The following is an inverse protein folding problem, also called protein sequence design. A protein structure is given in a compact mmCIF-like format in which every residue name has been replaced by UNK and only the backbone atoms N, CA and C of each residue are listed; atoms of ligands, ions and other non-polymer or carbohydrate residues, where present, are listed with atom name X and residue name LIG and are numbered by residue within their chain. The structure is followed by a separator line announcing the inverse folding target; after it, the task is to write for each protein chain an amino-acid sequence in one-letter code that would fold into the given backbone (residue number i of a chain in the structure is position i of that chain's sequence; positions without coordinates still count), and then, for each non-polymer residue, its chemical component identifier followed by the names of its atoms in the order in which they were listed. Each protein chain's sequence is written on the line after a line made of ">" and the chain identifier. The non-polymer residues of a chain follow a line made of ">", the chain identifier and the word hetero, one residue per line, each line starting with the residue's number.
data_IF_520551177368
#
_entry.id   IF_520551177368
#
_cell.length_a   1.000
_cell.length_b   1.000
_cell.length_c   1.000
_cell.angle_alpha   90.00
_cell.angle_beta   90.00
_cell.angle_gamma   90.00
#
_symmetry.space_group_name_H-M   'P 1'
#
loop_
_entity.id
_entity.type
_entity.pdbx_description
1 polymer ?
#
# COMPACT_ATOMS: atom_id res chain seq x y z
N UNK A 1 -6.13 -32.29 29.17
CA UNK A 1 -6.45 -32.73 26.75
C UNK A 1 -6.99 -31.24 26.76
N UNK A 2 -5.52 -30.89 26.10
CA UNK A 2 -5.39 -29.79 25.13
C UNK A 2 -6.96 -30.17 24.46
N UNK A 3 -7.86 -28.81 24.61
CA UNK A 3 -8.88 -28.46 24.01
C UNK A 3 -8.54 -28.60 22.04
N UNK A 4 -9.05 -29.00 21.42
CA UNK A 4 -8.90 -28.90 19.84
C UNK A 4 -8.89 -27.78 19.43
N UNK A 5 -7.93 -26.86 18.44
CA UNK A 5 -8.30 -25.47 18.09
C UNK A 5 -9.72 -25.79 17.74
N UNK A 6 -10.13 -24.24 18.06
CA UNK A 6 -11.53 -24.30 17.03
C UNK A 6 -11.55 -23.24 15.90
N UNK A 7 -11.54 -24.45 14.47
CA UNK A 7 -11.30 -23.70 13.46
C UNK A 7 -12.10 -21.89 13.16
N UNK A 8 -11.55 -20.87 12.93
CA UNK A 8 -12.38 -20.02 12.80
C UNK A 8 -13.27 -19.72 11.85
N UNK A 9 -14.14 -19.38 11.97
CA UNK A 9 -15.50 -19.24 10.92
C UNK A 9 -15.54 -18.17 9.83
N UNK A 10 -14.43 -17.74 9.86
CA UNK A 10 -14.41 -16.65 8.66
C UNK A 10 -13.01 -17.34 7.63
N UNK A 11 -13.65 -17.21 6.56
CA UNK A 11 -11.85 -17.17 5.43
C UNK A 11 -11.50 -16.02 5.09
N UNK A 12 -10.04 -16.01 4.41
CA UNK A 12 -9.80 -14.71 4.22
C UNK A 12 -10.38 -14.76 2.99
N UNK A 13 -10.58 -13.17 2.71
CA UNK A 13 -11.24 -12.71 1.57
C UNK A 13 -10.54 -12.21 0.42
N UNK A 14 -10.75 -12.53 -0.98
CA UNK A 14 -10.28 -11.85 -1.96
C UNK A 14 -10.29 -10.59 -2.07
N UNK A 15 -9.32 -9.85 -1.74
CA UNK A 15 -9.32 -8.41 -2.21
C UNK A 15 -9.71 -7.63 -3.62
N UNK A 16 -10.70 -6.93 -3.86
CA UNK A 16 -10.86 -7.30 -5.21
C UNK A 16 -10.01 -5.68 -6.00
N UNK A 17 -9.70 -5.88 -6.83
CA UNK A 17 -8.74 -5.06 -7.38
C UNK A 17 -9.70 -3.79 -7.66
N UNK A 18 -10.75 -4.24 -7.69
CA UNK A 18 -11.94 -2.71 -8.21
C UNK A 18 -11.80 -1.49 -7.04
N UNK A 19 -11.61 -2.28 -6.06
CA UNK A 19 -11.21 -1.38 -4.83
C UNK A 19 -10.14 -0.51 -5.09
N UNK A 20 -9.12 -0.53 -5.70
CA UNK A 20 -7.89 -0.08 -5.84
C UNK A 20 -8.36 1.21 -7.13
N UNK A 21 -8.92 0.55 -8.10
CA UNK A 21 -9.73 1.36 -9.24
C UNK A 21 -10.60 2.70 -9.02
N UNK A 22 -11.52 1.93 -7.91
CA UNK A 22 -12.36 3.14 -6.97
C UNK A 22 -11.76 4.11 -6.50
N UNK A 23 -10.10 3.84 -5.49
CA UNK A 23 -9.94 4.74 -4.92
C UNK A 23 -8.93 5.94 -6.34
N UNK A 24 -8.61 5.60 -7.20
CA UNK A 24 -7.84 6.14 -8.28
C UNK A 24 -9.19 7.02 -8.79
N UNK A 25 -10.11 6.84 -9.30
CA UNK A 25 -11.72 7.55 -9.24
C UNK A 25 -11.84 8.49 -8.79
N UNK A 26 -11.84 8.18 -7.15
CA UNK A 26 -12.21 9.05 -6.39
C UNK A 26 -10.72 10.43 -5.99
N UNK A 27 -9.59 9.75 -6.27
CA UNK A 27 -8.51 10.56 -6.13
C UNK A 27 -8.62 11.98 -7.46
N UNK A 28 -8.97 11.42 -8.89
CA UNK A 28 -8.80 11.88 -9.99
C UNK A 28 -10.54 13.01 -9.72
N UNK A 29 -11.21 12.55 -9.78
CA UNK A 29 -12.15 13.46 -9.33
C UNK A 29 -12.09 14.79 -8.22
N UNK A 30 -11.48 14.28 -7.23
CA UNK A 30 -11.10 15.27 -5.94
C UNK A 30 -10.00 16.22 -6.76
N UNK A 31 -9.09 15.69 -7.15
CA UNK A 31 -8.04 16.70 -7.71
C UNK A 31 -8.39 17.58 -9.07
N UNK A 32 -9.21 16.87 -9.60
CA UNK A 32 -10.23 17.51 -10.84
C UNK A 32 -11.11 18.98 -10.34
N UNK A 33 -11.47 18.62 -8.98
CA UNK A 33 -12.50 19.49 -8.64
C UNK A 33 -11.54 20.52 -7.87
N UNK A 34 -10.55 19.97 -6.83
CA UNK A 34 -9.77 20.79 -6.26
C UNK A 34 -9.00 22.16 -7.66
N UNK A 35 -8.73 21.35 -8.59
CA UNK A 35 -8.02 22.22 -9.79
C UNK A 35 -8.99 23.44 -10.01
N UNK A 36 -9.80 22.93 -10.39
CA UNK A 36 -10.88 24.02 -10.95
C UNK A 36 -11.54 25.13 -10.20
N UNK A 37 -11.66 24.59 -8.66
CA UNK A 37 -11.80 25.68 -8.13
C UNK A 37 -10.89 26.60 -8.01
N UNK A 38 -9.20 26.18 -7.76
CA UNK A 38 -8.15 27.45 -7.89
C UNK A 38 -7.93 27.99 -8.45
N UNK A 39 -8.78 27.77 -9.89
CA UNK A 39 -8.34 28.39 -11.77
C UNK A 39 -7.52 28.18 -12.06
N UNK A 40 -6.76 26.30 -11.17
CA UNK A 40 -5.87 26.15 -12.15
C UNK A 40 -6.13 24.92 -13.43
N UNK A 41 -5.07 24.67 -14.33
CA UNK A 41 -5.09 24.11 -14.97
C UNK A 41 -5.40 22.32 -15.26
N UNK A 42 -6.26 21.99 -15.84
CA UNK A 42 -6.41 20.46 -15.42
C UNK A 42 -5.45 19.63 -16.57
N UNK A 43 -4.36 19.30 -15.96
CA UNK A 43 -3.41 18.80 -16.62
C UNK A 43 -2.36 18.65 -15.09
N UNK A 44 -1.39 17.29 -15.71
CA UNK A 44 -0.51 16.66 -14.73
C UNK A 44 -0.72 15.51 -14.21
N UNK A 45 0.35 14.84 -14.23
CA UNK A 45 0.23 13.76 -13.16
C UNK A 45 0.72 13.34 -12.07
N UNK A 46 -0.31 12.56 -11.52
CA UNK A 46 0.17 12.18 -10.14
C UNK A 46 1.46 11.24 -10.15
N UNK A 47 2.08 11.59 -9.41
CA UNK A 47 3.27 9.99 -9.14
C UNK A 47 3.44 9.82 -7.62
N UNK A 48 3.43 8.45 -7.55
CA UNK A 48 3.71 7.68 -6.25
C UNK A 48 4.98 6.41 -6.59
N UNK A 49 5.86 6.58 -5.22
CA UNK A 49 7.03 5.48 -4.98
C UNK A 49 6.65 4.36 -4.16
N UNK A 50 6.41 3.59 -4.61
CA UNK A 50 6.44 2.09 -3.44
C UNK A 50 7.58 2.00 -2.98
N UNK A 51 6.93 0.95 -1.49
CA UNK A 51 8.08 0.77 -0.17
C UNK A 51 8.99 -0.16 -1.28
N UNK A 52 9.98 -0.06 -0.78
CA UNK A 52 11.56 -0.61 -1.52
C UNK A 52 11.73 -1.72 -0.35
N UNK A 53 12.69 -3.04 -0.52
CA UNK A 53 13.16 -4.02 0.33
C UNK A 53 14.26 -2.91 1.40
N UNK A 54 14.53 -3.74 2.57
CA UNK A 54 15.21 -2.88 3.79
C UNK A 54 15.66 -4.09 4.52
N UNK A 55 17.18 -4.10 4.53
CA UNK A 55 17.93 -4.95 5.09
C UNK A 55 18.02 -4.28 6.90
N UNK A 56 18.20 -5.17 7.30
CA UNK A 56 18.69 -5.09 8.66
C UNK A 56 19.57 -4.65 8.78
N UNK A 57 20.21 -3.19 9.15
CA UNK A 57 21.42 -2.68 9.19
C UNK A 57 21.82 -2.67 8.23
N UNK A 58 23.57 -3.25 8.47
CA UNK A 58 24.53 -3.63 7.33
C UNK A 58 24.88 -4.98 6.68
N UNK A 59 23.28 -5.89 7.01
CA UNK A 59 23.34 -7.31 6.82
C UNK A 59 22.53 -7.55 5.79
N UNK A 60 22.71 -8.62 5.03
CA UNK A 60 21.74 -9.09 4.07
C UNK A 60 20.25 -9.67 4.23
N UNK A 61 20.14 -10.03 5.59
CA UNK A 61 18.82 -10.03 6.68
C UNK A 61 17.31 -9.30 5.87
N UNK A 62 17.06 -9.51 5.08
CA UNK A 62 16.09 -8.88 4.21
C UNK A 62 14.97 -8.78 5.57
N UNK A 63 14.24 -7.61 5.59
CA UNK A 63 12.70 -7.45 6.62
C UNK A 63 11.87 -7.89 5.78
N UNK A 64 10.53 -8.72 6.29
CA UNK A 64 9.52 -8.80 4.81
C UNK A 64 8.75 -7.66 5.31
N UNK A 65 8.61 -7.69 3.50
CA UNK A 65 8.52 -6.17 3.46
C UNK A 65 6.71 -6.05 3.25
N UNK A 66 6.55 -4.31 3.55
CA UNK A 66 5.01 -4.51 3.52
C UNK A 66 4.85 -2.58 2.93
N UNK A 67 3.93 -3.00 1.77
CA UNK A 67 3.67 -1.48 0.96
C UNK A 67 3.73 -0.05 1.64
N UNK A 68 4.13 0.61 0.93
CA UNK A 68 3.79 2.34 1.63
C UNK A 68 2.22 2.27 1.63
N UNK A 69 1.59 2.87 2.44
CA UNK A 69 0.40 2.95 2.28
C UNK A 69 -0.19 3.59 1.16
N UNK A 70 -0.19 4.96 1.17
CA UNK A 70 -0.85 5.42 -0.09
C UNK A 70 -0.75 5.12 -1.29
N UNK A 71 0.58 4.37 -1.73
CA UNK A 71 0.60 3.71 -3.01
C UNK A 71 -0.60 2.28 -3.05
N UNK A 72 -0.04 1.25 -1.83
CA UNK A 72 -1.15 0.72 -1.04
C UNK A 72 -2.71 1.04 -1.71
N UNK A 73 -2.81 2.08 -1.05
CA UNK A 73 -4.21 2.70 -1.56
C UNK A 73 -4.81 2.99 -2.08
N UNK A 74 -3.98 2.92 -3.56
CA UNK A 74 -4.47 3.62 -5.04
C UNK A 74 -3.82 2.25 -5.84
N UNK A 75 -2.71 1.38 -5.87
CA UNK A 75 -2.74 0.39 -6.36
C UNK A 75 -2.92 -0.55 -6.32
N UNK A 76 -2.86 -1.51 -4.77
CA UNK A 76 -2.95 -2.33 -4.13
C UNK A 76 -1.61 -3.66 -4.34
N UNK A 77 -0.79 -2.66 -5.15
CA UNK A 77 0.46 -3.79 -5.42
C UNK A 77 1.29 -4.37 -3.82
N UNK A 78 1.92 -5.09 -3.97
CA UNK A 78 2.35 -6.17 -2.64
C UNK A 78 3.91 -6.89 -3.22
N UNK A 79 4.77 -6.20 -4.04
CA UNK A 79 5.14 -6.02 -4.69
C UNK A 79 6.36 -4.90 -4.37
N UNK A 80 7.92 -4.71 -3.77
CA UNK A 80 8.90 -3.85 -3.49
C UNK A 80 9.34 -3.03 -4.91
N UNK A 81 9.53 -1.79 -4.90
CA UNK A 81 9.90 -0.75 -6.25
C UNK A 81 9.55 -0.65 -7.09
N UNK A 82 8.31 -0.49 -6.81
CA UNK A 82 7.39 -0.23 -8.27
C UNK A 82 6.82 1.41 -8.13
N UNK A 83 6.45 1.72 -9.15
CA UNK A 83 5.90 3.05 -9.62
C UNK A 83 4.99 3.37 -10.12
N UNK A 84 4.01 4.45 -9.82
CA UNK A 84 2.67 4.24 -9.92
C UNK A 84 2.30 6.12 -10.17
N UNK A 85 1.95 5.59 -11.40
CA UNK A 85 0.91 7.31 -11.41
C UNK A 85 -0.20 7.24 -12.39
N UNK A 86 -1.06 8.56 -11.85
CA UNK A 86 -2.35 8.67 -12.55
C UNK A 86 -2.64 10.09 -13.26
N UNK A 87 -2.81 9.67 -14.71
CA UNK A 87 -3.09 10.81 -15.58
C UNK A 87 -4.40 11.81 -14.93
N UNK A 88 -4.69 12.96 -14.47
CA UNK A 88 -5.64 13.50 -13.96
C UNK A 88 -6.83 13.93 -15.18
N UNK A 89 -6.10 14.08 -16.36
CA UNK A 89 -6.85 14.50 -17.44
C UNK A 89 -7.66 13.02 -18.25
N UNK A 90 -6.73 12.09 -18.12
CA UNK A 90 -7.70 10.86 -18.46
C UNK A 90 -8.30 10.30 -17.69
N UNK A 91 -7.36 10.14 -16.44
CA UNK A 91 -7.98 9.31 -15.42
C UNK A 91 -6.91 8.08 -15.47
N UNK A 92 -6.49 7.88 -16.46
CA UNK A 92 -5.69 6.43 -16.71
C UNK A 92 -4.36 6.14 -15.83
N UNK A 93 -4.28 5.00 -15.53
CA UNK A 93 -3.26 4.44 -14.54
C UNK A 93 -2.54 4.05 -15.25
N UNK A 94 -1.15 4.23 -14.38
CA UNK A 94 0.36 3.42 -15.17
C UNK A 94 0.93 2.87 -13.98
N UNK A 95 1.47 1.63 -14.53
CA UNK A 95 2.06 0.84 -13.41
C UNK A 95 3.75 0.89 -13.75
N UNK A 96 4.59 1.01 -12.92
CA UNK A 96 5.91 0.91 -13.60
C UNK A 96 6.75 -0.14 -12.37
N UNK A 97 6.95 -1.56 -13.09
CA UNK A 97 7.63 -2.59 -12.18
C UNK A 97 9.27 -2.94 -12.70
N UNK A 98 9.60 -2.84 -11.35
CA UNK A 98 11.30 -3.32 -11.51
C UNK A 98 11.44 -4.08 -13.02
N UNK A 99 12.48 -3.82 -13.08
CA UNK A 99 13.19 -4.88 -14.45
C UNK A 99 14.03 -5.80 -13.92
N UNK A 100 13.61 -7.05 -13.51
CA UNK A 100 14.31 -7.93 -12.36
C UNK A 100 15.36 -8.87 -13.15
N UNK A 101 16.40 -8.80 -12.92
CA UNK A 101 18.11 -10.17 -13.70
C UNK A 101 17.60 -11.75 -13.85
N UNK A 102 17.71 -12.26 -14.50
CA UNK A 102 17.86 -13.54 -14.95
C UNK A 102 17.89 -14.69 -13.49
N UNK A 103 18.33 -14.10 -12.42
CA UNK A 103 18.94 -14.61 -11.80
C UNK A 103 17.85 -15.10 -10.33
N UNK A 104 16.86 -14.07 -10.74
CA UNK A 104 16.10 -13.85 -9.95
C UNK A 104 15.05 -14.66 -10.03
N UNK A 105 15.03 -15.49 -11.14
CA UNK A 105 14.20 -16.70 -11.63
C UNK A 105 14.54 -17.93 -10.49
N UNK A 106 16.04 -17.99 -10.01
CA UNK A 106 16.50 -19.27 -9.55
C UNK A 106 16.63 -19.30 -7.88
N UNK A 107 16.16 -17.64 -7.35
CA UNK A 107 15.74 -17.75 -6.26
C UNK A 107 14.87 -17.20 -5.28
N UNK A 108 13.98 -16.20 -6.28
CA UNK A 108 12.74 -15.09 -5.78
C UNK A 108 11.30 -16.20 -6.44
N UNK A 109 11.78 -16.59 -7.66
CA UNK A 109 10.47 -16.99 -8.42
C UNK A 109 10.50 -16.89 -9.63
N UNK A 110 9.53 -17.18 -10.07
CA UNK A 110 9.15 -16.53 -11.46
C UNK A 110 8.66 -15.18 -11.92
N UNK A 111 9.56 -14.33 -12.81
CA UNK A 111 9.96 -13.01 -13.10
C UNK A 111 8.66 -13.41 -14.21
N UNK A 112 7.50 -12.21 -13.38
CA UNK A 112 6.33 -11.93 -14.29
C UNK A 112 5.99 -10.96 -15.48
N UNK A 113 5.88 -11.13 -16.42
CA UNK A 113 5.59 -10.29 -17.70
C UNK A 113 4.61 -9.65 -17.30
N UNK A 114 5.64 -8.02 -18.25
CA UNK A 114 4.33 -7.03 -17.70
C UNK A 114 2.97 -7.38 -17.63
N UNK A 115 2.32 -7.95 -18.49
CA UNK A 115 0.94 -8.24 -19.14
C UNK A 115 0.11 -8.77 -17.72
N UNK A 116 1.15 -9.68 -16.87
CA UNK A 116 0.33 -10.19 -15.42
C UNK A 116 0.37 -9.03 -14.96
N UNK A 117 0.85 -8.38 -14.32
CA UNK A 117 0.78 -6.91 -13.36
C UNK A 117 -0.08 -6.07 -14.06
N UNK A 118 -0.39 -5.88 -15.15
CA UNK A 118 -1.37 -4.99 -15.64
C UNK A 118 -2.59 -5.75 -15.45
N UNK A 119 -3.02 -7.02 -15.66
CA UNK A 119 -4.46 -8.04 -15.50
C UNK A 119 -4.78 -7.96 -13.80
N UNK A 120 -3.76 -8.42 -13.19
CA UNK A 120 -3.34 -8.42 -11.62
C UNK A 120 -4.12 -7.11 -10.98
N UNK A 121 -3.49 -5.89 -11.53
CA UNK A 121 -3.83 -4.85 -10.64
C UNK A 121 -4.67 -3.76 -11.48
N UNK A 122 -5.04 -4.24 -12.11
CA UNK A 122 -6.57 -3.29 -13.26
C UNK A 122 -5.97 -2.78 -13.41
N UNK A 123 -4.92 -2.08 -13.91
CA UNK A 123 -4.03 -1.12 -14.22
C UNK A 123 -4.14 -0.64 -15.92
N UNK A 124 -4.21 0.95 -16.93
CA UNK A 124 -4.76 0.56 -17.51
C UNK A 124 -3.11 0.11 -18.48
N UNK A 125 -2.14 0.48 -18.40
CA UNK A 125 -0.97 0.71 -18.56
C UNK A 125 0.26 0.11 -17.75
N UNK A 126 1.17 -0.67 -18.44
CA UNK A 126 2.71 -1.03 -17.15
C UNK A 126 3.92 -0.67 -18.21
N UNK A 127 4.83 -0.38 -17.68
CA UNK A 127 6.36 -0.62 -17.95
C UNK A 127 7.18 -0.86 -17.37
N UNK A 128 8.52 -0.74 -17.62
CA UNK A 128 9.61 -0.88 -16.60
C UNK A 128 9.81 0.50 -15.89
N UNK A 129 10.76 0.08 -14.66
CA UNK A 129 11.35 1.60 -13.87
C UNK A 129 11.86 2.55 -14.55
N UNK A 130 12.78 1.63 -15.25
CA UNK A 130 13.89 2.27 -15.95
C UNK A 130 13.28 3.11 -17.19
N UNK A 131 12.04 3.00 -17.19
CA UNK A 131 11.66 4.15 -18.91
C UNK A 131 10.84 4.91 -18.22
N UNK A 132 10.61 5.21 -16.80
CA UNK A 132 9.51 6.38 -16.13
C UNK A 132 9.82 7.94 -16.85
N UNK A 133 11.29 8.47 -16.88
CA UNK A 133 10.93 9.35 -18.19
C UNK A 133 11.09 9.26 -19.10
N UNK A 134 11.14 8.72 -20.05
CA UNK A 134 10.20 8.70 -21.11
C UNK A 134 9.17 8.52 -21.38
N UNK A 135 8.43 7.48 -20.44
CA UNK A 135 7.13 7.21 -20.39
C UNK A 135 6.31 8.69 -20.17
N UNK A 136 6.76 9.19 -18.63
CA UNK A 136 6.00 10.29 -18.66
C UNK A 136 6.40 11.27 -19.73
N UNK A 137 7.42 11.79 -20.27
CA UNK A 137 7.61 12.97 -20.96
C UNK A 137 6.52 12.25 -22.39
N UNK A 138 6.58 11.14 -22.93
CA UNK A 138 5.54 10.96 -24.04
C UNK A 138 4.29 11.00 -23.97
N UNK A 139 3.93 10.80 -22.57
CA UNK A 139 2.48 11.11 -22.17
C UNK A 139 1.85 12.89 -22.12
N UNK A 140 3.10 13.52 -21.76
CA UNK A 140 2.43 14.95 -22.10
C UNK A 140 2.56 15.98 -23.18
N UNK A 141 3.19 15.08 -24.06
CA UNK A 141 3.64 15.73 -25.67
C UNK A 141 4.80 16.99 -25.78
N UNK A 142 4.65 17.84 -26.48
CA UNK A 142 5.63 18.64 -27.22
C UNK A 142 6.16 20.12 -26.40
N UNK A 143 4.84 20.17 -25.76
CA UNK A 143 4.60 21.37 -24.84
C UNK A 143 4.42 21.83 -23.49
N UNK A 144 5.94 22.24 -22.86
CA UNK A 144 6.31 22.41 -21.70
C UNK A 144 7.10 21.15 -20.83
N UNK A 145 7.03 21.76 -19.70
CA UNK A 145 7.85 20.76 -19.07
C UNK A 145 6.77 19.76 -18.02
N UNK A 146 6.50 18.43 -18.34
CA UNK A 146 5.44 17.72 -17.56
C UNK A 146 5.55 18.52 -15.76
N UNK A 147 4.13 18.35 -15.60
CA UNK A 147 4.13 18.50 -14.44
C UNK A 147 3.95 17.27 -13.12
N UNK A 148 4.41 16.95 -12.51
CA UNK A 148 4.46 15.72 -11.42
C UNK A 148 3.68 16.29 -10.03
N UNK A 149 2.55 15.88 -9.83
CA UNK A 149 1.79 15.95 -8.18
C UNK A 149 2.26 14.89 -7.48
N UNK A 150 3.55 15.02 -6.57
CA UNK A 150 4.34 14.10 -6.09
C UNK A 150 3.52 14.38 -4.27
N UNK A 151 3.80 13.14 -3.56
CA UNK A 151 3.63 12.86 -2.45
C UNK A 151 4.06 13.56 -1.26
N UNK A 152 4.01 14.70 -0.41
CA UNK A 152 5.00 15.35 0.70
C UNK A 152 3.68 16.18 1.18
N UNK A 153 4.10 15.86 2.49
CA UNK A 153 3.13 16.07 3.60
C UNK A 153 3.49 15.62 4.64
N UNK A 154 3.41 16.10 6.29
CA UNK A 154 3.19 15.73 7.34
C UNK A 154 2.07 14.79 7.82
N UNK A 155 2.76 13.56 8.48
CA UNK A 155 1.73 12.63 9.40
C UNK A 155 1.98 13.42 10.63
N UNK A 156 0.65 13.67 11.11
CA UNK A 156 0.15 14.24 12.51
C UNK A 156 0.30 13.78 13.61
N UNK A 157 0.78 12.31 13.60
CA UNK A 157 0.82 11.59 14.52
C UNK A 157 2.40 10.97 14.90
N UNK A 158 3.16 10.96 13.92
CA UNK A 158 4.68 10.68 13.85
C UNK A 158 5.51 11.96 13.67
N UNK A 159 4.92 13.08 13.10
CA UNK A 159 5.49 14.36 12.78
C UNK A 159 6.17 14.01 11.74
N UNK A 160 6.37 12.83 11.08
CA UNK A 160 7.40 12.48 10.15
C UNK A 160 6.85 13.04 8.90
N UNK A 161 7.43 12.84 7.32
CA UNK A 161 6.96 13.67 6.63
C UNK A 161 7.19 12.53 5.33
N UNK A 162 5.99 12.10 4.55
CA UNK A 162 5.98 11.21 3.63
C UNK A 162 7.07 11.68 2.58
N UNK A 163 7.74 10.21 2.09
CA UNK A 163 9.03 10.50 0.72
C UNK A 163 7.95 11.07 -0.24
N UNK A 164 8.63 11.88 -0.89
CA UNK A 164 7.99 12.36 -2.28
C UNK A 164 8.77 11.28 -3.48
N UNK A 165 8.00 10.87 -4.64
CA UNK A 165 9.01 9.99 -5.54
C UNK A 165 9.98 10.41 -6.26
N UNK A 166 11.31 10.19 -6.42
CA UNK A 166 12.12 10.45 -7.24
C UNK A 166 12.36 9.40 -8.00
N UNK A 167 12.80 9.48 -8.98
CA UNK A 167 13.65 8.71 -10.21
C UNK A 167 14.85 9.61 -11.27
N UNK A 168 15.10 9.01 -11.34
CA UNK A 168 16.46 9.36 -13.11
C UNK A 168 15.68 10.13 -14.15
N UNK A 169 16.22 11.59 -13.96
CA UNK A 169 15.64 12.58 -14.94
C UNK A 169 14.71 13.02 -14.91
N UNK A 170 14.48 13.05 -13.63
CA UNK A 170 13.07 13.81 -12.89
C UNK A 170 13.34 15.62 -12.36
N UNK A 171 14.48 15.92 -13.06
CA UNK A 171 14.73 17.60 -13.35
C UNK A 171 14.25 18.06 -14.61
N UNK A 172 13.91 17.07 -15.93
CA UNK A 172 13.14 17.29 -16.81
C UNK A 172 11.67 17.78 -16.58
N UNK A 173 10.96 17.77 -15.12
CA UNK A 173 10.03 17.86 -14.98
C UNK A 173 9.47 18.98 -14.03
N UNK A 174 8.26 19.61 -13.83
CA UNK A 174 8.02 20.51 -12.78
C UNK A 174 7.28 19.84 -11.67
N UNK A 175 7.30 20.21 -10.81
CA UNK A 175 6.78 19.12 -9.62
C UNK A 175 5.93 19.97 -8.74
N UNK A 176 4.60 19.51 -8.06
CA UNK A 176 4.17 20.11 -6.86
C UNK A 176 3.77 19.33 -5.82
N UNK A 177 4.52 19.90 -4.83
CA UNK A 177 4.37 18.85 -3.77
C UNK A 177 3.56 19.06 -2.59
N UNK A 178 2.35 20.15 -2.67
CA UNK A 178 1.31 20.49 -1.78
C UNK A 178 -0.09 20.07 -1.95
N UNK A 179 -0.10 19.92 -3.00
CA UNK A 179 -1.35 19.98 -3.66
C UNK A 179 -1.81 18.22 -3.59
N UNK A 180 -1.05 17.31 -3.70
CA UNK A 180 -1.04 15.67 -3.72
C UNK A 180 -1.88 15.32 -2.49
N UNK A 181 -0.99 15.71 -0.79
CA UNK A 181 -0.98 15.34 0.42
C UNK A 181 -2.55 15.32 0.69
N UNK A 182 -3.23 16.71 1.13
CA UNK A 182 -4.02 16.94 1.33
C UNK A 182 -5.26 16.30 1.25
N UNK A 183 -5.21 16.14 -0.62
CA UNK A 183 -6.53 15.38 -0.94
C UNK A 183 -6.38 14.36 -0.96
N UNK A 184 -5.25 13.35 -1.77
CA UNK A 184 -5.23 12.17 -1.10
C UNK A 184 -5.30 11.76 0.58
N UNK A 185 -5.12 12.40 1.26
CA UNK A 185 -5.20 12.10 2.90
C UNK A 185 -6.92 11.91 3.10
N UNK A 186 -7.59 13.08 2.43
CA UNK A 186 -9.04 13.44 2.80
C UNK A 186 -9.97 11.93 2.10
N UNK A 187 -9.40 11.75 0.58
CA UNK A 187 -9.53 10.56 -0.17
C UNK A 187 -9.93 8.78 1.16
N UNK A 188 -8.33 9.10 1.91
CA UNK A 188 -8.21 8.13 2.95
C UNK A 188 -9.06 8.25 4.04
N UNK A 189 -9.92 9.02 4.49
CA UNK A 189 -10.58 9.48 5.70
C UNK A 189 -12.19 8.99 5.90
N UNK A 190 -12.60 8.76 4.25
CA UNK A 190 -13.88 8.22 4.11
C UNK A 190 -13.70 7.08 3.58
N UNK A 191 -14.32 5.97 3.80
CA UNK A 191 -13.71 4.66 3.16
C UNK A 191 -15.02 4.10 2.32
N UNK A 192 -14.82 3.42 1.07
CA UNK A 192 -15.73 2.86 0.56
C UNK A 192 -16.38 1.52 1.22
N UNK A 193 -17.41 0.95 0.60
CA UNK A 193 -18.13 -0.10 1.31
C UNK A 193 -17.39 -1.18 0.66
N UNK A 194 -16.51 -1.38 -0.19
CA UNK A 194 -15.58 -2.81 -0.30
C UNK A 194 -14.13 -2.23 0.87
N UNK A 195 -14.06 -1.10 1.05
CA UNK A 195 -12.95 -1.04 2.56
C UNK A 195 -13.34 -1.31 3.47
N UNK A 196 -14.50 -0.89 4.04
CA UNK A 196 -15.28 -1.58 5.46
C UNK A 196 -15.57 -2.64 5.27
N UNK A 197 -15.83 -3.61 4.13
CA UNK A 197 -16.00 -5.23 4.16
C UNK A 197 -14.22 -5.64 4.53
N UNK A 198 -13.67 -5.49 4.24
CA UNK A 198 -12.14 -5.67 4.45
C UNK A 198 -11.95 -5.44 6.20
N UNK A 199 -11.99 -3.85 6.77
CA UNK A 199 -12.05 -3.63 8.15
C UNK A 199 -12.86 -4.77 9.04
N UNK A 200 -14.31 -5.04 8.12
CA UNK A 200 -15.11 -5.65 8.92
C UNK A 200 -14.44 -6.92 9.39
N UNK A 201 -13.85 -7.77 8.07
CA UNK A 201 -13.59 -8.84 8.20
C UNK A 201 -11.67 -8.82 9.27
N UNK A 202 -11.25 -8.03 9.00
CA UNK A 202 -9.58 -7.71 10.08
C UNK A 202 -10.55 -7.73 11.53
N UNK A 203 -11.47 -7.08 11.68
CA UNK A 203 -11.85 -6.97 12.70
C UNK A 203 -12.81 -8.15 13.58
N UNK A 204 -13.33 -9.11 12.81
CA UNK A 204 -13.83 -10.23 13.00
C UNK A 204 -12.66 -11.27 13.50
N UNK A 205 -11.54 -11.45 12.30
CA UNK A 205 -10.56 -12.23 12.95
C UNK A 205 -10.07 -12.04 14.11
N UNK A 206 -9.58 -10.95 14.20
CA UNK A 206 -9.04 -10.42 15.14
C UNK A 206 -9.98 -10.91 16.73
N UNK A 207 -11.61 -10.56 16.84
CA UNK A 207 -12.00 -11.05 17.67
C UNK A 207 -12.57 -12.07 18.06
N UNK A 208 -11.79 -12.59 17.15
CA UNK A 208 -11.92 -14.72 17.53
C UNK A 208 -10.28 -14.82 17.88
N UNK A 209 -9.07 -14.34 17.27
CA UNK A 209 -8.57 -13.93 18.10
C UNK A 209 -8.21 -13.68 19.48
N UNK A 210 -8.93 -12.99 20.13
CA UNK A 210 -8.91 -12.27 21.29
C UNK A 210 -9.83 -13.05 22.50
N UNK A 211 -10.69 -13.95 21.61
CA UNK A 211 -11.81 -14.85 22.53
C UNK A 211 -10.50 -16.09 22.38
N UNK A 212 -9.69 -16.49 21.99
CA UNK A 212 -8.78 -17.53 22.03
C UNK A 212 -7.93 -17.84 23.31
N UNK A 213 -7.36 -16.26 23.53
CA UNK A 213 -6.67 -15.34 23.67
C UNK A 213 -7.34 -15.69 25.42
N UNK A 214 -8.50 -15.35 25.74
CA UNK A 214 -9.44 -15.27 26.86
C UNK A 214 -9.48 -16.54 27.45
N UNK A 215 -9.83 -17.50 26.23
CA UNK A 215 -9.85 -19.17 26.26
C UNK A 215 -8.57 -19.65 27.30
N UNK A 216 -7.29 -19.37 26.78
CA UNK A 216 -6.36 -20.15 26.76
C UNK A 216 -5.29 -19.32 28.37
N UNK A 217 -6.10 -18.47 28.44
CA UNK A 217 -5.05 -17.08 29.67
C UNK A 217 -5.33 -18.38 31.00
N UNK A 218 -3.87 -18.43 31.49
CA UNK A 218 -4.05 -19.02 33.14
C UNK A 218 -3.20 -18.07 34.09
N UNK A 219 -3.16 -18.21 35.25
CA UNK A 219 -2.24 -17.88 36.02
C UNK A 219 -0.80 -18.45 36.27
N UNK A 220 0.31 -17.46 36.02
CA UNK A 220 1.46 -17.90 35.48
C UNK A 220 2.13 -17.87 34.32
N UNK A 221 0.60 -17.71 33.57
CA UNK A 221 1.57 -17.54 31.98
C UNK A 221 2.13 -16.29 31.50
N UNK A 222 3.15 -16.09 30.54
CA UNK A 222 3.63 -14.63 30.58
C UNK A 222 3.18 -13.90 29.60
N UNK A 223 3.01 -12.50 29.46
CA UNK A 223 2.19 -11.57 28.28
C UNK A 223 2.70 -11.96 27.39
N UNK A 224 4.07 -12.24 26.59
CA UNK A 224 4.20 -12.83 25.12
C UNK A 224 3.51 -14.26 24.88
N UNK A 225 3.27 -15.25 25.71
CA UNK A 225 2.13 -16.62 25.51
C UNK A 225 1.02 -15.90 24.76
N UNK A 226 0.23 -14.89 25.32
CA UNK A 226 -0.87 -14.66 24.92
C UNK A 226 -0.51 -13.43 23.75
N UNK A 227 0.21 -12.99 23.62
CA UNK A 227 0.60 -12.37 22.11
C UNK A 227 0.47 -13.15 21.18
N UNK A 228 1.28 -14.39 21.24
CA UNK A 228 1.90 -15.77 20.32
C UNK A 228 0.45 -16.24 20.33
N UNK A 229 -0.19 -16.42 21.52
CA UNK A 229 -1.57 -17.24 20.77
C UNK A 229 -2.55 -16.50 19.87
N UNK A 230 -2.98 -14.99 19.87
CA UNK A 230 -3.20 -13.90 19.10
C UNK A 230 -2.61 -13.85 17.97
N UNK A 231 -1.15 -13.97 17.91
CA UNK A 231 -0.66 -13.52 16.49
C UNK A 231 -0.45 -14.95 15.74
N UNK A 232 -0.78 -16.19 16.50
CA UNK A 232 -0.59 -17.18 15.82
C UNK A 232 -2.44 -17.40 15.20
N UNK A 233 -3.40 -17.21 15.60
CA UNK A 233 -4.54 -17.05 15.38
C UNK A 233 -4.94 -16.58 14.09
N UNK A 234 -4.87 -14.57 14.01
CA UNK A 234 -4.60 -14.05 13.06
C UNK A 234 -4.37 -14.90 11.67
N UNK A 235 -2.65 -15.14 12.02
CA UNK A 235 -2.44 -15.41 11.07
C UNK A 235 -2.73 -16.56 10.26
N UNK A 236 -2.55 -17.64 11.24
CA UNK A 236 -2.91 -18.97 10.86
C UNK A 236 -4.53 -19.81 10.10
N UNK A 237 -5.68 -18.38 10.39
CA UNK A 237 -6.46 -18.62 10.53
C UNK A 237 -7.39 -17.46 9.43
N UNK A 238 -6.89 -16.33 9.85
CA UNK A 238 -7.18 -15.13 8.97
C UNK A 238 -6.34 -14.59 8.01
N UNK A 239 -5.10 -15.50 7.75
CA UNK A 239 -4.06 -14.73 6.54
C UNK A 239 -3.66 -13.55 6.93
N UNK A 240 -3.60 -13.32 7.98
CA UNK A 240 -2.88 -11.71 8.20
C UNK A 240 -1.29 -11.91 8.83
N UNK A 241 -0.79 -11.96 8.22
CA UNK A 241 0.95 -12.03 7.82
C UNK A 241 1.25 -10.89 9.04
N UNK A 242 0.70 -9.58 9.10
CA UNK A 242 1.17 -8.88 9.47
C UNK A 242 0.35 -8.17 10.54
N UNK A 243 0.98 -7.44 11.63
CA UNK A 243 0.44 -7.17 12.93
C UNK A 243 -0.03 -5.75 12.54
N UNK A 244 -1.08 -4.76 12.69
CA UNK A 244 -0.76 -3.89 12.46
C UNK A 244 -0.42 -2.67 13.47
N UNK A 245 -0.18 -3.15 14.70
CA UNK A 245 1.13 -2.33 15.72
C UNK A 245 1.35 -3.83 16.70
N UNK A 246 3.06 -3.66 17.51
CA UNK A 246 3.18 -4.51 18.61
C UNK A 246 1.98 -4.94 19.29
N UNK A 247 1.45 -5.91 19.66
CA UNK A 247 0.50 -6.10 20.16
C UNK A 247 0.83 -5.72 22.02
N UNK A 248 -0.07 -5.32 22.58
CA UNK A 248 -0.17 -4.46 23.81
C UNK A 248 -0.78 -5.65 25.11
N UNK A 249 -0.08 -6.45 25.35
CA UNK A 249 -0.42 -7.78 26.33
C UNK A 249 0.20 -7.41 27.79
N UNK A 250 -0.55 -6.52 28.30
CA UNK A 250 0.09 -6.19 29.74
C UNK A 250 -0.82 -6.64 31.11
N UNK A 251 -0.17 -7.32 32.14
CA UNK A 251 -1.18 -7.45 33.00
C UNK A 251 -0.82 -6.82 34.20
N UNK A 252 -1.38 -6.54 35.42
CA UNK A 252 -1.10 -6.20 36.87
C UNK A 252 -0.87 -4.61 36.86
N UNK A 253 0.31 -4.37 37.30
CA UNK A 253 1.02 -3.05 37.06
C UNK A 253 1.96 -2.54 35.98
N UNK A 254 1.75 -3.69 35.02
CA UNK A 254 2.15 -3.05 34.01
C UNK A 254 1.40 -2.05 33.11
N UNK A 255 1.60 -0.40 33.05
CA UNK A 255 1.04 0.57 32.29
C UNK A 255 2.08 1.24 31.90
#
# INVERSE_FOLDING_TARGET
>A
MAAAPHPSSVAPPEVPMELHAGNRDRLVAALRAHLSHSARPLHGLVLLQGGEERTRYCTDHLELFRQESYFAYLFGVQEPGFYGAIDIVSGQSILFAPRLPADYAVWMGEIKPLSYFKDMYKVDMVFYVDEIAQVLQDRFGVHGKPLLFVLYGKNTDSGNYSKPASFEGMEKFDSDSSTLHPILTECRVIKSDMEIALIQYANDVSSEAHIEVMRQARPGMKEYQLESIFLHHVYMYGGCRYCSYTCICATGDNR
#
